data_IF_507511170730
#
_entry.id   IF_507511170730
#
_cell.length_a   1.000
_cell.length_b   1.000
_cell.length_c   1.000
_cell.angle_alpha   90.00
_cell.angle_beta   90.00
_cell.angle_gamma   90.00
#
_symmetry.space_group_name_H-M   'P 1'
#
loop_
_entity.id
_entity.type
_entity.pdbx_description
1 polymer ?
#
# COMPACT_ATOMS: atom_id res chain seq x y z
N UNK A 1 29.96 26.34 -55.67
CA UNK A 1 29.44 27.83 -54.71
C UNK A 1 28.95 27.49 -53.44
N UNK A 2 29.47 28.71 -52.51
CA UNK A 2 31.10 29.12 -52.10
C UNK A 2 30.94 29.52 -51.01
N UNK A 3 31.69 28.87 -49.94
CA UNK A 3 32.83 29.37 -49.34
C UNK A 3 32.45 30.08 -48.28
N UNK A 4 33.26 29.41 -46.82
CA UNK A 4 33.60 30.45 -45.51
C UNK A 4 34.85 31.19 -46.24
N UNK A 5 34.75 31.99 -44.78
CA UNK A 5 35.63 32.39 -44.09
C UNK A 5 35.90 33.35 -42.89
N UNK A 6 36.07 32.88 -41.34
CA UNK A 6 37.37 32.92 -40.67
C UNK A 6 37.06 34.72 -40.57
N UNK A 7 37.82 35.73 -39.43
CA UNK A 7 38.57 34.81 -38.01
C UNK A 7 39.31 35.95 -37.23
N UNK A 8 39.84 36.29 -36.25
CA UNK A 8 40.63 37.01 -35.61
C UNK A 8 39.72 38.45 -34.49
N UNK A 9 40.25 38.41 -32.98
CA UNK A 9 41.56 38.61 -32.31
C UNK A 9 41.86 40.14 -32.17
N UNK A 10 42.61 40.00 -30.68
CA UNK A 10 43.00 41.23 -30.12
C UNK A 10 42.10 42.32 -29.13
N UNK A 11 42.77 42.70 -28.11
CA UNK A 11 43.82 42.36 -27.22
C UNK A 11 43.89 43.10 -25.76
N UNK A 12 44.88 42.78 -24.79
CA UNK A 12 45.10 43.20 -23.66
C UNK A 12 45.49 44.90 -23.77
N UNK A 13 45.04 45.21 -22.88
CA UNK A 13 45.70 46.73 -22.62
C UNK A 13 45.85 46.65 -20.76
N UNK A 14 46.84 46.94 -20.46
CA UNK A 14 46.38 47.67 -18.57
C UNK A 14 46.63 49.25 -18.83
N UNK A 15 46.45 49.73 -17.77
CA UNK A 15 46.96 50.44 -16.99
C UNK A 15 45.84 51.31 -15.25
N UNK A 16 46.79 51.58 -14.48
CA UNK A 16 46.45 51.99 -12.74
C UNK A 16 45.39 53.02 -13.06
N UNK A 17 45.36 53.14 -11.87
CA UNK A 17 45.12 54.61 -10.47
C UNK A 17 44.34 54.18 -9.52
N UNK A 18 45.12 54.24 -8.63
CA UNK A 18 45.10 54.78 -6.81
C UNK A 18 43.63 55.39 -6.22
N UNK A 19 44.04 55.05 -5.29
CA UNK A 19 42.93 55.92 -4.53
C UNK A 19 42.41 55.64 -3.10
N UNK A 20 42.34 56.30 -2.03
CA UNK A 20 42.65 55.96 -0.41
C UNK A 20 41.48 55.78 0.40
N UNK A 21 40.91 54.66 1.41
CA UNK A 21 40.32 55.45 2.61
C UNK A 21 38.89 55.22 2.96
N UNK A 22 38.46 53.94 3.25
CA UNK A 22 36.87 53.84 3.62
C UNK A 22 36.68 53.13 4.84
N UNK A 23 37.16 53.58 6.52
CA UNK A 23 37.05 51.95 7.04
C UNK A 23 35.70 51.83 7.51
N UNK A 24 35.10 50.70 7.06
CA UNK A 24 33.63 50.48 7.38
C UNK A 24 33.53 49.70 8.77
N UNK A 25 32.82 50.03 9.91
CA UNK A 25 33.06 49.39 11.24
C UNK A 25 32.05 47.91 11.20
N UNK A 26 32.44 47.11 10.93
CA UNK A 26 31.11 45.93 11.34
C UNK A 26 30.55 45.47 12.50
N UNK A 27 29.81 46.53 12.75
CA UNK A 27 28.82 46.07 13.61
C UNK A 27 27.75 44.44 13.47
N UNK A 28 28.27 43.94 14.59
CA UNK A 28 27.82 42.42 14.79
C UNK A 28 26.37 42.94 15.35
N UNK A 29 25.55 43.12 14.78
CA UNK A 29 23.79 42.99 15.03
C UNK A 29 23.37 41.84 15.09
N UNK A 30 23.46 40.95 16.12
CA UNK A 30 22.33 40.38 16.39
C UNK A 30 20.90 40.44 16.43
N UNK A 31 20.41 40.10 15.41
CA UNK A 31 18.62 40.45 15.59
C UNK A 31 18.12 39.95 16.08
N UNK A 32 16.91 40.32 16.94
CA UNK A 32 15.93 40.04 17.95
C UNK A 32 15.33 38.80 17.52
N UNK A 33 15.55 38.38 15.73
CA UNK A 33 15.05 37.74 15.23
C UNK A 33 15.40 35.91 15.37
N UNK A 34 16.48 35.85 15.98
CA UNK A 34 17.74 35.27 16.18
C UNK A 34 17.51 34.66 17.71
N UNK A 35 17.37 35.31 18.40
CA UNK A 35 17.45 34.92 19.88
C UNK A 35 16.08 34.16 20.27
N UNK A 36 14.77 34.52 19.84
CA UNK A 36 13.31 33.46 19.54
C UNK A 36 13.87 32.53 19.13
N UNK A 37 14.40 32.14 17.85
CA UNK A 37 15.23 31.11 17.24
C UNK A 37 16.09 29.49 18.31
N UNK A 38 17.06 30.55 18.96
CA UNK A 38 17.78 29.60 19.27
C UNK A 38 17.15 29.39 21.13
N UNK A 39 16.62 30.22 21.28
CA UNK A 39 15.55 29.92 22.66
C UNK A 39 14.73 28.67 22.82
N UNK A 40 14.24 28.80 21.42
CA UNK A 40 12.95 27.71 21.68
C UNK A 40 13.17 25.95 21.13
N UNK A 41 14.39 25.94 20.51
CA UNK A 41 15.22 24.79 20.09
C UNK A 41 15.74 24.33 21.34
N UNK A 42 16.73 24.94 22.27
CA UNK A 42 17.02 24.87 23.48
C UNK A 42 16.49 24.33 24.55
N UNK A 43 14.99 25.20 24.62
CA UNK A 43 13.86 24.44 25.55
C UNK A 43 13.61 23.08 24.98
N UNK A 44 13.10 22.96 24.00
CA UNK A 44 12.38 21.89 23.39
C UNK A 44 13.67 20.90 23.44
N UNK A 45 14.84 21.02 23.37
CA UNK A 45 15.73 20.15 23.53
C UNK A 45 15.99 19.72 25.03
N UNK A 46 15.98 20.23 26.14
CA UNK A 46 15.88 20.27 27.35
C UNK A 46 14.79 19.84 27.87
N UNK A 47 13.80 20.00 27.32
CA UNK A 47 12.32 19.25 27.67
C UNK A 47 12.47 17.72 27.57
N UNK A 48 13.37 17.31 26.23
CA UNK A 48 13.30 16.20 26.05
C UNK A 48 14.03 14.98 26.58
N UNK A 49 14.87 15.67 27.09
CA UNK A 49 16.36 15.35 28.24
C UNK A 49 16.11 14.85 29.21
N UNK A 50 14.63 15.92 30.05
CA UNK A 50 14.50 15.65 31.10
C UNK A 50 12.73 15.34 31.35
N UNK A 51 11.97 14.96 30.88
CA UNK A 51 11.16 14.02 30.32
C UNK A 51 10.88 12.71 29.77
N UNK A 52 12.11 12.24 30.12
CA UNK A 52 11.85 10.44 29.41
C UNK A 52 13.43 9.90 28.61
N UNK A 53 13.92 9.10 29.56
CA UNK A 53 15.05 8.20 29.06
C UNK A 53 14.36 7.16 27.94
N UNK A 54 15.56 6.85 26.99
CA UNK A 54 14.57 6.00 26.52
C UNK A 54 14.13 4.69 27.20
N UNK A 55 12.95 5.15 27.59
CA UNK A 55 12.33 3.91 27.93
C UNK A 55 11.76 2.80 26.36
N UNK A 56 12.64 1.15 27.08
CA UNK A 56 12.80 0.62 26.07
C UNK A 56 11.40 -0.09 25.92
N UNK A 57 9.91 0.50 26.01
CA UNK A 57 8.98 0.49 25.43
C UNK A 57 8.77 -0.95 24.40
N UNK A 58 9.58 -1.49 24.74
CA UNK A 58 9.37 -2.89 23.40
C UNK A 58 7.70 -3.25 23.84
N UNK A 59 7.33 -3.09 22.86
CA UNK A 59 5.90 -3.27 23.62
C UNK A 59 6.15 -4.98 23.70
N UNK A 60 5.05 -5.18 24.66
CA UNK A 60 4.40 -6.42 24.71
C UNK A 60 4.28 -7.40 23.83
N UNK A 61 3.29 -6.42 22.93
CA UNK A 61 3.00 -6.70 21.61
C UNK A 61 4.01 -7.22 20.59
N UNK A 62 5.24 -6.72 20.56
CA UNK A 62 6.52 -6.78 19.91
C UNK A 62 7.36 -8.03 20.02
N UNK A 63 7.18 -8.00 21.94
CA UNK A 63 8.03 -9.44 22.35
C UNK A 63 7.05 -10.71 22.03
N UNK A 64 5.80 -10.25 21.98
CA UNK A 64 5.01 -11.64 21.63
C UNK A 64 5.27 -12.14 20.31
N UNK A 65 4.89 -11.27 19.39
CA UNK A 65 5.39 -11.23 17.46
C UNK A 65 6.43 -12.11 17.52
N UNK A 66 8.11 -12.02 18.51
CA UNK A 66 9.07 -12.70 18.70
C UNK A 66 9.73 -13.97 18.80
N UNK A 67 8.11 -14.55 19.46
CA UNK A 67 7.98 -15.74 20.51
C UNK A 67 8.09 -16.68 19.42
N UNK A 68 9.48 -17.64 19.36
CA UNK A 68 9.71 -19.31 18.36
C UNK A 68 8.10 -20.21 18.07
N UNK A 69 7.22 -20.00 19.10
CA UNK A 69 6.14 -20.63 19.36
C UNK A 69 5.30 -20.10 18.76
N UNK A 70 4.97 -18.93 18.16
CA UNK A 70 4.19 -18.47 17.80
C UNK A 70 4.63 -18.20 16.02
N UNK A 71 5.89 -18.06 16.11
CA UNK A 71 6.23 -18.27 14.19
C UNK A 71 6.43 -19.83 14.04
N UNK A 72 6.70 -20.68 14.32
CA UNK A 72 6.63 -21.85 14.19
C UNK A 72 5.01 -22.44 14.23
N UNK A 73 4.42 -21.96 15.48
CA UNK A 73 2.20 -22.20 14.47
C UNK A 73 1.93 -21.03 13.29
N UNK A 74 2.36 -20.10 13.47
CA UNK A 74 2.23 -19.82 12.11
C UNK A 74 3.04 -20.43 10.64
N UNK A 75 4.39 -20.49 10.61
CA UNK A 75 4.82 -21.26 9.58
C UNK A 75 3.80 -22.22 9.59
N UNK A 76 3.67 -23.30 10.58
CA UNK A 76 2.91 -24.66 9.93
C UNK A 76 1.68 -24.39 9.52
N UNK A 77 0.76 -23.60 10.08
CA UNK A 77 -0.80 -23.29 9.62
C UNK A 77 -0.38 -22.60 7.85
N UNK A 78 0.43 -21.51 7.90
CA UNK A 78 0.66 -21.29 6.50
C UNK A 78 1.66 -22.79 5.69
N UNK A 79 2.01 -23.35 5.56
CA UNK A 79 2.27 -24.60 5.17
C UNK A 79 1.41 -25.39 4.74
N UNK A 80 0.45 -25.86 5.92
CA UNK A 80 -0.80 -26.20 5.44
C UNK A 80 -1.76 -25.65 4.19
N UNK A 81 -2.09 -24.35 4.93
CA UNK A 81 -2.51 -23.65 3.44
C UNK A 81 -2.62 -23.89 2.13
N UNK A 82 -0.69 -23.70 1.95
CA UNK A 82 -0.16 -23.77 0.86
C UNK A 82 -0.46 -25.47 0.33
N UNK A 83 -0.21 -26.39 1.00
CA UNK A 83 -0.91 -27.90 0.26
C UNK A 83 -2.24 -27.64 -0.04
N UNK A 84 -3.56 -26.95 0.95
CA UNK A 84 -5.02 -27.09 0.89
C UNK A 84 -4.94 -26.72 -0.68
N UNK A 85 -4.19 -25.45 -1.42
CA UNK A 85 -4.49 -25.01 -2.45
C UNK A 85 -4.65 -26.28 -3.51
N UNK A 86 -6.26 -25.83 -4.27
CA UNK A 86 -6.27 -26.94 -5.34
C UNK A 86 -6.00 -26.24 -6.68
N UNK A 87 -5.37 -27.08 -7.21
CA UNK A 87 -4.08 -26.88 -8.82
C UNK A 87 -4.64 -25.83 -9.39
N UNK A 88 -5.77 -25.24 -9.47
CA UNK A 88 -6.47 -24.25 -10.10
C UNK A 88 -6.60 -22.97 -9.33
N UNK A 89 -5.82 -22.67 -8.18
CA UNK A 89 -4.84 -21.47 -7.69
C UNK A 89 -6.21 -21.18 -6.48
N UNK A 90 -7.30 -21.81 -6.36
CA UNK A 90 -8.49 -21.53 -4.95
C UNK A 90 -8.55 -22.52 -3.72
N UNK A 91 -9.40 -22.07 -2.65
CA UNK A 91 -9.90 -22.68 -1.78
C UNK A 91 -11.50 -22.90 -1.91
N UNK A 92 -11.41 -23.91 -0.57
CA UNK A 92 -12.76 -23.85 -0.69
C UNK A 92 -13.60 -24.31 0.64
N UNK A 93 -14.39 -24.47 1.43
CA UNK A 93 -15.23 -25.02 2.78
C UNK A 93 -16.47 -25.39 2.69
N UNK A 94 -16.48 -25.67 3.35
CA UNK A 94 -18.01 -26.64 3.35
C UNK A 94 -18.50 -27.18 2.35
N UNK A 95 -17.89 -28.18 1.46
CA UNK A 95 -18.71 -29.13 0.56
C UNK A 95 -17.95 -28.26 -0.83
N UNK A 96 -17.34 -27.35 -0.74
CA UNK A 96 -17.03 -26.97 -2.16
C UNK A 96 -17.43 -25.44 -2.37
N UNK A 97 -17.90 -25.07 -1.00
CA UNK A 97 -18.73 -23.43 -0.61
C UNK A 97 -17.26 -22.68 -0.62
N UNK A 98 -17.92 -21.26 -0.72
CA UNK A 98 -17.20 -20.01 -0.30
C UNK A 98 -15.51 -19.86 -1.19
N UNK A 99 -15.38 -19.92 -2.45
CA UNK A 99 -14.29 -20.10 -3.11
C UNK A 99 -13.39 -18.72 -3.15
N UNK A 100 -13.88 -18.35 -3.52
CA UNK A 100 -13.62 -16.56 -3.47
C UNK A 100 -13.33 -16.02 -2.33
N UNK A 101 -14.21 -16.01 -1.29
CA UNK A 101 -13.85 -15.84 0.12
C UNK A 101 -12.62 -16.49 0.58
N UNK A 102 -12.51 -17.71 0.49
CA UNK A 102 -11.64 -18.36 1.25
C UNK A 102 -10.32 -17.93 0.45
N UNK A 103 -10.12 -18.00 -1.11
CA UNK A 103 -9.07 -17.85 -1.55
C UNK A 103 -8.52 -16.25 -1.13
N UNK A 104 -9.36 -15.19 -1.25
CA UNK A 104 -8.90 -13.83 -0.46
C UNK A 104 -8.77 -13.81 0.53
N UNK A 105 -8.78 -14.64 1.46
CA UNK A 105 -7.93 -14.84 3.07
C UNK A 105 -7.24 -15.59 2.95
N UNK A 106 -7.02 -16.64 2.04
CA UNK A 106 -5.96 -17.68 2.35
C UNK A 106 -4.55 -16.31 1.32
N UNK A 107 -4.99 -16.32 0.42
CA UNK A 107 -3.59 -15.36 -0.41
C UNK A 107 -3.57 -14.32 0.78
N UNK A 108 -4.18 -13.21 1.19
CA UNK A 108 -3.66 -12.47 2.52
C UNK A 108 -2.84 -12.90 3.67
N UNK A 109 -3.13 -14.13 3.79
CA UNK A 109 -3.12 -14.54 4.99
C UNK A 109 -1.07 -14.70 4.99
N UNK A 110 -1.34 -15.37 3.43
CA UNK A 110 0.55 -15.64 3.12
C UNK A 110 1.24 -14.60 2.43
N UNK A 111 0.60 -13.25 2.05
CA UNK A 111 1.03 -11.68 2.17
C UNK A 111 1.60 -11.17 3.04
N UNK A 112 0.63 -11.28 3.96
CA UNK A 112 1.29 -10.97 5.50
C UNK A 112 2.17 -11.89 6.03
N UNK A 113 2.84 -12.58 5.45
CA UNK A 113 4.14 -13.73 6.17
C UNK A 113 5.32 -12.77 5.13
N UNK A 114 4.70 -11.44 4.13
CA UNK A 114 5.83 -10.79 3.47
C UNK A 114 6.16 -11.72 1.83
N UNK A 115 5.18 -12.92 1.67
CA UNK A 115 5.69 -13.43 0.28
C UNK A 115 5.11 -12.20 -0.61
N UNK A 116 5.47 -12.31 -2.09
CA UNK A 116 4.23 -11.51 -3.08
C UNK A 116 4.00 -12.24 -4.29
N UNK A 117 3.45 -11.88 -5.04
CA UNK A 117 3.52 -12.63 -6.56
C UNK A 117 4.60 -12.76 -7.18
N UNK A 118 5.88 -12.43 -6.75
CA UNK A 118 6.71 -12.72 -7.74
C UNK A 118 7.98 -13.48 -6.42
N UNK A 119 8.01 -13.11 -5.32
CA UNK A 119 9.05 -13.32 -4.53
C UNK A 119 8.37 -13.99 -2.99
N UNK A 120 9.70 -14.95 -2.04
CA UNK A 120 9.14 -15.48 -1.20
C UNK A 120 8.30 -16.78 -1.11
N UNK A 121 8.56 -17.44 -0.52
CA UNK A 121 8.21 -18.88 -0.11
C UNK A 121 6.85 -19.23 -0.60
N UNK A 122 5.69 -18.34 -0.59
CA UNK A 122 4.34 -18.64 -1.22
C UNK A 122 3.92 -17.80 -2.64
N UNK A 123 4.90 -17.55 -2.90
CA UNK A 123 4.86 -16.36 -4.22
C UNK A 123 3.77 -17.21 -5.23
N UNK A 124 3.77 -18.55 -5.33
CA UNK A 124 3.26 -19.05 -6.23
C UNK A 124 1.82 -19.50 -6.30
N UNK A 125 1.61 -19.81 -4.69
CA UNK A 125 0.41 -19.89 -4.18
C UNK A 125 -0.62 -18.75 -4.08
N UNK A 126 0.51 -17.76 -3.90
CA UNK A 126 -0.32 -15.90 -4.36
C UNK A 126 -0.59 -15.90 -5.34
N UNK A 127 0.29 -16.04 -6.42
CA UNK A 127 -0.18 -15.86 -7.92
C UNK A 127 -1.18 -16.37 -8.39
N UNK A 128 -1.08 -17.78 -8.08
CA UNK A 128 -2.36 -18.45 -8.82
C UNK A 128 -3.60 -17.97 -7.50
N UNK A 129 -3.84 -17.25 -6.61
CA UNK A 129 -5.04 -17.34 -5.95
C UNK A 129 -5.49 -15.67 -6.68
N UNK A 130 -4.33 -14.94 -7.64
CA UNK A 130 -4.82 -13.77 -7.77
C UNK A 130 -5.36 -13.67 -9.41
N UNK A 131 -4.71 -14.76 -9.97
CA UNK A 131 -5.28 -15.08 -11.01
C UNK A 131 -6.43 -15.93 -10.96
N UNK A 132 -6.76 -16.47 -10.54
CA UNK A 132 -8.23 -17.24 -10.03
C UNK A 132 -9.39 -16.09 -9.46
N UNK A 133 -8.83 -15.13 -8.94
CA UNK A 133 -9.78 -14.13 -8.49
C UNK A 133 -10.24 -12.85 -9.67
N UNK A 134 -8.90 -12.52 -10.38
CA UNK A 134 -9.04 -11.83 -11.76
C UNK A 134 -10.16 -12.44 -12.72
N UNK A 135 -10.07 -14.18 -12.94
CA UNK A 135 -10.42 -14.97 -13.92
C UNK A 135 -12.10 -14.78 -13.19
N UNK A 136 -11.95 -14.79 -12.07
CA UNK A 136 -13.85 -14.85 -11.84
C UNK A 136 -14.21 -13.00 -11.86
N UNK A 137 -13.53 -12.63 -11.70
CA UNK A 137 -14.60 -11.07 -12.01
C UNK A 137 -15.25 -10.85 -13.49
N UNK A 138 -16.47 -10.58 -12.98
CA UNK A 138 -17.35 -10.95 -13.50
C UNK A 138 -17.58 -8.95 -14.76
N UNK A 139 -18.14 -8.92 -15.96
CA UNK A 139 -18.10 -8.08 -16.29
C UNK A 139 -19.37 -6.89 -15.63
N UNK A 140 -20.17 -6.90 -15.28
CA UNK A 140 -20.84 -6.41 -14.47
C UNK A 140 -20.11 -5.58 -12.75
N UNK A 141 -18.78 -5.83 -12.59
CA UNK A 141 -17.48 -6.00 -11.45
C UNK A 141 -17.59 -6.57 -10.47
N UNK A 142 -18.67 -7.34 -10.21
CA UNK A 142 -18.56 -8.56 -9.29
C UNK A 142 -17.42 -9.43 -9.40
N UNK A 143 -16.25 -9.59 -7.94
CA UNK A 143 -16.02 -10.90 -8.16
C UNK A 143 -16.37 -11.49 -7.15
N UNK A 144 -17.39 -12.92 -8.31
CA UNK A 144 -17.40 -13.83 -7.65
C UNK A 144 -18.89 -14.44 -8.62
N UNK A 145 -19.38 -15.77 -7.69
CA UNK A 145 -21.06 -15.80 -8.65
C UNK A 145 -21.72 -15.40 -8.41
N UNK A 146 -22.76 -15.35 -9.48
CA UNK A 146 -24.06 -14.45 -9.32
C UNK A 146 -25.05 -15.45 -8.59
N UNK A 147 -24.90 -16.86 -8.27
CA UNK A 147 -25.51 -18.10 -7.89
C UNK A 147 -25.39 -18.12 -6.37
N UNK A 148 -24.26 -17.50 -5.89
CA UNK A 148 -23.89 -17.45 -3.98
C UNK A 148 -24.65 -16.90 -3.62
N UNK A 149 -25.40 -17.03 -2.83
CA UNK A 149 -26.37 -16.65 -1.83
C UNK A 149 -25.70 -15.46 -0.81
N UNK A 150 -24.67 -15.78 -1.00
CA UNK A 150 -23.49 -14.41 -0.25
C UNK A 150 -22.28 -14.07 -0.52
N UNK A 151 -22.66 -13.70 -2.26
CA UNK A 151 -21.42 -13.26 -3.12
C UNK A 151 -20.67 -12.14 -2.35
N UNK A 152 -21.11 -11.17 -1.55
CA UNK A 152 -20.61 -9.66 -1.32
C UNK A 152 -19.24 -9.58 -0.10
N UNK A 153 -19.40 -10.82 0.64
CA UNK A 153 -18.14 -10.92 1.70
C UNK A 153 -17.28 -11.29 0.38
N UNK A 154 -17.34 -12.42 -0.42
CA UNK A 154 -16.08 -12.70 -1.14
C UNK A 154 -15.73 -11.88 -2.27
N UNK A 155 -16.62 -10.80 -2.68
CA UNK A 155 -16.38 -9.46 -3.55
C UNK A 155 -15.33 -8.34 -2.38
N UNK A 156 -15.93 -8.36 -1.20
CA UNK A 156 -15.19 -7.84 -0.25
C UNK A 156 -13.89 -8.20 -0.22
N UNK A 157 -13.70 -9.12 0.08
CA UNK A 157 -12.41 -9.84 0.48
C UNK A 157 -11.55 -9.52 -0.51
N UNK A 158 -11.93 -10.16 -1.92
CA UNK A 158 -10.69 -10.14 -2.77
C UNK A 158 -10.83 -8.62 -3.44
N UNK A 159 -11.49 -7.32 -3.34
CA UNK A 159 -11.28 -6.52 -3.43
C UNK A 159 -10.21 -5.77 -2.52
N UNK A 160 -10.20 -6.19 -1.27
CA UNK A 160 -9.19 -5.88 -0.50
C UNK A 160 -7.89 -6.66 -0.44
N UNK A 161 -7.35 -8.02 -0.66
CA UNK A 161 -6.62 -8.32 -1.23
C UNK A 161 -6.09 -8.23 -2.21
N UNK A 162 -7.17 -8.17 -3.87
CA UNK A 162 -6.62 -7.54 -4.64
C UNK A 162 -5.48 -6.33 -4.69
N UNK A 163 -5.79 -5.11 -3.81
CA UNK A 163 -5.62 -3.89 -3.75
C UNK A 163 -4.05 -3.78 -3.43
N UNK A 164 -3.92 -4.18 -2.52
CA UNK A 164 -2.73 -5.18 -1.55
C UNK A 164 -1.99 -5.74 -2.54
N UNK A 165 -2.02 -6.18 -3.54
CA UNK A 165 -1.22 -7.19 -4.97
C UNK A 165 -0.81 -5.55 -5.71
N UNK A 166 -2.28 -4.76 -6.13
CA UNK A 166 -2.01 -3.85 -6.77
C UNK A 166 -0.71 -2.66 -6.49
N UNK A 167 -1.26 -2.65 -5.11
CA UNK A 167 0.20 -1.79 -4.92
C UNK A 167 1.17 -2.31 -4.58
N UNK A 168 1.76 -3.66 -4.32
CA UNK A 168 2.94 -4.36 -4.24
C UNK A 168 2.98 -4.47 -6.08
N UNK A 169 2.62 -4.37 -7.17
CA UNK A 169 3.01 -5.55 -8.55
C UNK A 169 3.76 -4.42 -9.05
N UNK A 170 5.32 -5.06 -9.37
CA UNK A 170 5.70 -4.43 -10.49
C UNK A 170 5.29 -5.00 -11.65
N UNK A 171 5.33 -6.33 -12.04
CA UNK A 171 4.28 -6.63 -13.79
C UNK A 171 3.57 -5.84 -14.26
N UNK A 172 3.68 -4.71 -15.44
CA UNK A 172 2.95 -4.19 -15.74
C UNK A 172 1.61 -4.56 -16.26
N UNK A 173 1.54 -5.53 -16.88
CA UNK A 173 0.22 -5.96 -17.42
C UNK A 173 -0.57 -6.77 -16.52
N UNK A 174 0.15 -7.41 -15.19
CA UNK A 174 -0.98 -7.90 -14.43
C UNK A 174 -1.31 -6.62 -13.36
N UNK A 175 -0.37 -5.60 -13.07
CA UNK A 175 -0.78 -4.73 -12.70
C UNK A 175 -1.61 -3.78 -13.08
N UNK A 176 -2.03 -3.95 -14.58
CA UNK A 176 -3.07 -3.07 -15.38
C UNK A 176 -4.34 -4.10 -15.81
N UNK A 177 -4.16 -5.30 -15.46
CA UNK A 177 -5.08 -6.37 -14.98
C UNK A 177 -5.79 -6.30 -13.87
N UNK A 178 -5.25 -6.03 -13.03
CA UNK A 178 -5.51 -6.15 -11.36
C UNK A 178 -6.00 -4.52 -11.19
N UNK A 179 -5.80 -3.39 -11.85
CA UNK A 179 -6.19 -2.29 -12.14
C UNK A 179 -7.84 -1.82 -12.89
N UNK A 180 -7.86 -2.65 -14.10
CA UNK A 180 -9.27 -2.96 -14.90
C UNK A 180 -10.08 -3.67 -13.95
N UNK A 181 -9.94 -5.14 -13.27
CA UNK A 181 -11.00 -5.70 -12.34
C UNK A 181 -11.18 -4.31 -10.69
N UNK A 182 -10.26 -4.16 -10.33
CA UNK A 182 -10.15 -3.35 -8.71
C UNK A 182 -11.26 -2.03 -9.20
N UNK A 183 -11.16 -1.59 -10.38
CA UNK A 183 -12.14 0.08 -10.98
C UNK A 183 -13.86 -0.50 -11.26
N UNK A 184 -13.60 -1.74 -11.69
CA UNK A 184 -15.26 -2.40 -12.23
C UNK A 184 -15.48 -2.55 -10.79
N UNK A 185 -14.86 -3.33 -9.71
CA UNK A 185 -14.87 -4.08 -8.23
C UNK A 185 -15.84 -2.68 -7.78
N UNK A 186 -14.95 -1.89 -7.74
CA UNK A 186 -15.57 -0.60 -6.68
C UNK A 186 -17.21 -0.22 -7.57
N UNK A 187 -17.01 0.27 -8.78
CA UNK A 187 -18.35 0.64 -9.53
C UNK A 187 -19.68 -0.22 -8.59
N UNK A 188 -19.14 -1.99 -8.93
CA UNK A 188 -19.90 -2.61 -8.35
C UNK A 188 -20.37 -2.62 -7.22
N UNK A 189 -19.54 -2.51 -6.15
CA UNK A 189 -19.62 -2.33 -4.50
C UNK A 189 -20.58 -0.74 -4.48
N UNK A 190 -20.26 -0.02 -5.20
CA UNK A 190 -21.56 1.19 -4.81
C UNK A 190 -22.90 1.06 -5.23
N UNK A 191 -22.86 0.40 -6.70
CA UNK A 191 -24.31 0.00 -6.97
C UNK A 191 -24.68 -0.76 -6.01
N UNK A 192 -24.19 -1.85 -5.45
CA UNK A 192 -24.69 -3.00 -4.59
C UNK A 192 -25.05 -2.33 -3.05
N UNK A 193 -24.67 -1.21 -2.59
CA UNK A 193 -24.92 -0.33 -1.51
C UNK A 193 -26.64 -0.67 -1.51
N UNK A 194 -27.12 -0.33 -0.64
CA UNK A 194 -28.32 -0.41 0.13
C UNK A 194 -29.06 1.11 0.37
N UNK A 195 -30.22 1.45 0.13
CA UNK A 195 -31.03 2.34 0.81
C UNK A 195 -30.36 2.67 2.04
N UNK A 196 -30.14 2.14 2.82
CA UNK A 196 -29.61 2.48 4.38
C UNK A 196 -27.70 2.87 4.55
N UNK A 197 -27.21 2.22 3.32
CA UNK A 197 -25.68 2.89 2.88
C UNK A 197 -24.96 1.63 3.60
N UNK A 198 -25.61 0.46 3.77
CA UNK A 198 -24.43 -1.12 3.93
C UNK A 198 -24.71 -1.59 2.99
N UNK A 199 -24.63 -2.88 3.07
CA UNK A 199 -24.24 -4.25 2.06
C UNK A 199 -25.85 -5.01 2.21
N UNK A 200 -26.18 -5.85 1.52
CA UNK A 200 -26.34 -7.51 2.46
C UNK A 200 -25.44 -8.61 1.47
N UNK A 201 -26.46 -9.67 1.78
CA UNK A 201 -25.56 -10.65 1.27
C UNK A 201 -25.32 -10.82 -0.18
N UNK A 202 -26.01 -10.26 -0.79
CA UNK A 202 -26.23 -10.26 -2.37
C UNK A 202 -26.35 -8.37 -2.44
N UNK A 203 -25.79 -7.83 -3.91
CA UNK A 203 -26.46 -6.55 -3.90
C UNK A 203 -28.01 -5.84 -4.28
N UNK A 204 -28.07 -5.14 -3.26
CA UNK A 204 -29.61 -4.37 -3.06
C UNK A 204 -30.08 -4.83 -3.74
N UNK A 205 -30.28 -4.50 -5.20
CA UNK A 205 -31.41 -4.50 -6.08
C UNK A 205 -31.66 -6.39 -6.11
N UNK A 206 -30.61 -7.68 -6.18
CA UNK A 206 -30.53 -8.62 -5.94
C UNK A 206 -31.15 -9.15 -4.53
N UNK A 207 -31.38 -8.11 -3.58
CA UNK A 207 -31.51 -8.68 -2.16
C UNK A 207 -32.87 -8.10 -1.89
N UNK A 208 -33.32 -7.64 -2.53
CA UNK A 208 -34.78 -6.47 -2.25
C UNK A 208 -34.22 -5.47 -1.09
N UNK A 209 -33.26 -4.92 -1.06
CA UNK A 209 -32.34 -3.66 -0.26
C UNK A 209 -32.38 -4.61 1.10
N UNK A 210 -32.37 -5.76 1.38
CA UNK A 210 -31.80 -6.45 2.58
C UNK A 210 -30.12 -5.69 3.19
N UNK A 211 -30.27 -4.95 3.78
CA UNK A 211 -29.02 -4.45 4.67
C UNK A 211 -28.07 -5.51 5.68
N UNK A 212 -27.52 -6.04 5.96
CA UNK A 212 -26.78 -6.62 6.58
C UNK A 212 -26.20 -6.72 7.65
N UNK A 213 -25.55 -6.11 8.83
CA UNK A 213 -24.71 -5.33 9.54
C UNK A 213 -22.87 -6.03 9.68
N UNK A 214 -23.07 -6.88 9.35
CA UNK A 214 -21.43 -7.72 9.03
C UNK A 214 -20.96 -7.45 7.88
N UNK A 215 -21.69 -6.81 6.96
CA UNK A 215 -21.44 -6.56 5.57
C UNK A 215 -20.81 -5.35 5.24
N UNK A 216 -19.65 -4.83 5.57
CA UNK A 216 -19.00 -3.67 5.08
C UNK A 216 -17.83 -3.40 3.91
N UNK A 217 -18.14 -3.48 2.75
CA UNK A 217 -17.25 -3.14 1.94
C UNK A 217 -16.38 -2.44 2.43
N UNK A 218 -15.05 -1.92 2.53
CA UNK A 218 -13.70 -0.84 2.64
C UNK A 218 -13.10 -0.36 1.47
#
# INVERSE_FOLDING_TARGET
MAQHPQSARGGFFHSTRTGLSGFGVFRSGISRRGCLRAGFIAVLAAACLLAGGPEEQTSTAAIRRQDPKIKLAVGRALDWLAAEQRPQGYWEANNRQYKVAMTALSGMAMSCEGSTTSTGKYSENIRKAVEFLIDTAQPNGLIGYKDDYRYTYGHGFSMLFLSQIYGEEDDPDLRERLKKVLTRAVTFSGQAQTTRGGWGYVSAKDGRDFDEGSTCIT
#
